data_IF_325503677280
#
_entry.id   IF_325503677280
#
_cell.length_a   1.000
_cell.length_b   1.000
_cell.length_c   1.000
_cell.angle_alpha   90.00
_cell.angle_beta   90.00
_cell.angle_gamma   90.00
#
_symmetry.space_group_name_H-M   'P 1'
#
loop_
_entity.id
_entity.type
_entity.pdbx_description
1 polymer ?
#
# COMPACT_ATOMS: atom_id res chain seq x y z
N UNK A 1 -10.28 -16.38 -17.32
CA UNK A 1 -9.76 -15.88 -16.71
C UNK A 1 -10.78 -15.93 -15.28
N UNK A 2 -11.93 -15.81 -15.08
CA UNK A 2 -12.76 -15.89 -14.35
C UNK A 2 -13.28 -17.10 -13.56
N UNK A 3 -13.05 -18.33 -14.03
CA UNK A 3 -12.51 -19.86 -13.72
C UNK A 3 -11.85 -19.75 -12.27
N UNK A 4 -10.72 -19.45 -12.90
CA UNK A 4 -9.09 -19.24 -11.61
C UNK A 4 -9.46 -17.72 -10.84
N UNK A 5 -10.37 -17.54 -10.62
CA UNK A 5 -10.08 -16.25 -9.86
C UNK A 5 -11.40 -17.16 -9.07
N UNK A 6 -13.03 -17.56 -9.49
CA UNK A 6 -13.47 -18.25 -8.53
C UNK A 6 -13.46 -19.05 -7.49
N UNK A 7 -12.22 -20.45 -8.33
CA UNK A 7 -11.43 -21.30 -7.73
C UNK A 7 -10.90 -20.76 -6.35
N UNK A 8 -10.27 -19.63 -7.00
CA UNK A 8 -9.24 -19.20 -5.70
C UNK A 8 -10.13 -18.62 -4.59
N UNK A 9 -11.35 -18.35 -4.62
CA UNK A 9 -12.16 -17.45 -3.88
C UNK A 9 -12.90 -19.01 -3.12
N UNK A 10 -13.27 -19.98 -3.54
CA UNK A 10 -13.59 -21.15 -3.02
C UNK A 10 -12.60 -21.66 -1.90
N UNK A 11 -11.05 -21.84 -2.43
CA UNK A 11 -9.84 -22.11 -1.70
C UNK A 11 -10.12 -20.90 -0.05
N UNK A 12 -10.07 -19.86 -0.26
CA UNK A 12 -10.17 -18.71 0.48
C UNK A 12 -11.49 -19.34 1.16
N UNK A 13 -12.39 -19.47 0.97
CA UNK A 13 -13.49 -19.81 1.98
C UNK A 13 -13.33 -20.86 2.72
N UNK A 14 -13.60 -22.25 2.04
CA UNK A 14 -12.98 -23.93 2.67
C UNK A 14 -12.05 -23.57 3.61
N UNK A 15 -10.92 -22.75 3.39
CA UNK A 15 -9.68 -22.53 4.24
C UNK A 15 -10.46 -21.71 5.44
N UNK A 16 -11.28 -20.59 5.31
CA UNK A 16 -11.46 -20.08 6.66
C UNK A 16 -12.43 -21.09 7.59
N UNK A 17 -13.70 -21.59 6.97
CA UNK A 17 -14.88 -22.51 6.77
C UNK A 17 -13.70 -23.62 8.15
N UNK A 18 -12.59 -23.91 7.49
CA UNK A 18 -11.57 -25.27 8.73
C UNK A 18 -11.34 -24.45 9.31
N UNK A 19 -10.97 -23.31 9.66
CA UNK A 19 -10.54 -22.64 10.62
C UNK A 19 -10.87 -22.43 11.85
N UNK A 20 -12.69 -22.14 11.19
CA UNK A 20 -13.61 -21.77 12.37
C UNK A 20 -14.51 -23.21 13.03
N UNK A 21 -14.40 -24.14 11.94
CA UNK A 21 -14.54 -25.56 12.82
C UNK A 21 -13.50 -26.15 13.77
N UNK A 22 -12.66 -25.92 13.36
CA UNK A 22 -11.28 -26.05 14.63
C UNK A 22 -10.89 -25.42 15.72
N UNK A 23 -11.49 -24.41 15.51
CA UNK A 23 -11.67 -23.16 16.73
C UNK A 23 -13.10 -23.71 17.32
N UNK A 24 -13.73 -23.53 16.62
CA UNK A 24 -15.05 -24.70 17.56
C UNK A 24 -14.89 -25.75 18.41
N UNK A 25 -14.62 -26.68 17.42
CA UNK A 25 -14.00 -27.85 18.00
C UNK A 25 -12.68 -28.04 19.43
N UNK A 26 -11.71 -26.69 19.35
CA UNK A 26 -10.87 -26.51 20.26
C UNK A 26 -11.67 -25.71 21.63
N UNK A 27 -12.85 -25.36 21.46
CA UNK A 27 -13.38 -23.97 22.68
C UNK A 27 -14.33 -24.90 23.29
N UNK A 28 -14.86 -26.24 22.35
CA UNK A 28 -16.21 -27.26 22.76
C UNK A 28 -15.38 -28.42 24.21
N UNK A 29 -13.82 -28.70 23.64
CA UNK A 29 -13.05 -29.22 24.67
C UNK A 29 -12.21 -28.66 25.73
N UNK A 30 -12.91 -27.42 26.39
CA UNK A 30 -11.98 -26.66 27.59
C UNK A 30 -13.42 -26.66 28.23
N UNK A 31 -13.34 -26.52 29.63
CA UNK A 31 -13.89 -25.93 30.56
C UNK A 31 -14.15 -24.98 30.53
N UNK A 32 -15.98 -24.40 31.47
CA UNK A 32 -16.60 -23.62 31.29
C UNK A 32 -14.82 -21.94 31.45
N UNK A 33 -14.91 -22.06 32.67
CA UNK A 33 -13.57 -21.30 32.83
C UNK A 33 -12.52 -21.42 32.37
N UNK A 34 -12.24 -22.50 31.54
CA UNK A 34 -10.66 -22.31 30.92
C UNK A 34 -11.36 -21.93 29.05
N UNK A 35 -12.19 -21.97 28.74
CA UNK A 35 -12.81 -21.09 27.81
C UNK A 35 -13.15 -19.60 27.71
N UNK A 36 -13.66 -19.07 29.00
CA UNK A 36 -13.54 -17.96 29.41
C UNK A 36 -11.93 -17.29 29.16
N UNK A 37 -11.19 -18.10 30.19
CA UNK A 37 -9.67 -17.48 30.08
C UNK A 37 -9.13 -17.51 29.03
N UNK A 38 -9.31 -18.72 27.94
CA UNK A 38 -8.99 -18.29 26.40
C UNK A 38 -9.45 -17.55 25.72
N UNK A 39 -10.65 -17.35 25.92
CA UNK A 39 -11.17 -15.93 24.92
C UNK A 39 -10.40 -14.25 25.48
N UNK A 40 -10.84 -14.29 26.94
CA UNK A 40 -9.96 -13.51 27.38
C UNK A 40 -8.05 -13.20 26.59
N UNK A 41 -7.56 -14.43 27.20
CA UNK A 41 -6.38 -14.07 26.39
C UNK A 41 -6.34 -13.69 24.76
N UNK A 42 -6.98 -14.54 24.05
CA UNK A 42 -7.03 -14.24 22.64
C UNK A 42 -7.44 -12.99 22.26
N UNK A 43 -8.35 -12.44 23.04
CA UNK A 43 -9.00 -10.69 23.40
C UNK A 43 -8.27 -9.72 23.45
N UNK A 44 -6.98 -10.12 24.54
CA UNK A 44 -5.89 -9.42 24.84
C UNK A 44 -4.79 -9.54 23.59
N UNK A 45 -4.54 -10.32 23.65
CA UNK A 45 -3.53 -10.64 22.26
C UNK A 45 -3.73 -9.91 21.30
N UNK A 46 -4.89 -10.03 20.89
CA UNK A 46 -5.58 -9.25 19.27
C UNK A 46 -5.55 -7.54 19.87
N UNK A 47 -5.80 -7.58 20.98
CA UNK A 47 -6.08 -5.89 21.82
C UNK A 47 -4.76 -5.44 21.27
N UNK A 48 -3.26 -5.84 22.13
CA UNK A 48 -1.67 -5.69 22.38
C UNK A 48 -1.12 -5.59 20.96
N UNK A 49 -1.66 -6.55 20.01
CA UNK A 49 -1.10 -6.33 18.66
C UNK A 49 -1.53 -5.35 18.27
N UNK A 50 -3.14 -4.70 17.98
CA UNK A 50 -3.18 -3.43 17.16
C UNK A 50 -2.82 -2.19 17.85
N UNK A 51 -2.32 -2.20 19.53
CA UNK A 51 -1.28 -1.39 19.82
C UNK A 51 0.16 -1.16 19.63
N UNK A 52 0.49 -2.08 18.89
CA UNK A 52 1.95 -2.68 18.32
C UNK A 52 1.86 -2.13 17.00
N UNK A 53 0.54 -2.76 16.72
CA UNK A 53 0.68 -1.70 15.25
C UNK A 53 0.20 -0.90 14.69
N UNK A 54 -0.23 0.25 15.53
CA UNK A 54 -0.58 1.64 15.45
C UNK A 54 0.93 2.41 15.85
N UNK A 55 1.45 1.94 17.08
CA UNK A 55 2.54 2.33 17.36
C UNK A 55 3.63 2.42 16.27
N UNK A 56 4.08 0.88 15.70
CA UNK A 56 4.56 0.87 14.70
C UNK A 56 4.46 1.78 12.93
N UNK A 57 3.31 2.05 12.77
CA UNK A 57 2.59 2.96 11.88
C UNK A 57 2.85 4.44 12.24
N UNK A 58 3.01 4.82 13.53
CA UNK A 58 3.51 6.05 13.86
C UNK A 58 4.54 6.14 13.71
N UNK A 59 5.22 5.56 14.37
CA UNK A 59 6.70 5.33 13.88
C UNK A 59 7.20 5.67 12.54
N UNK A 60 6.66 4.93 11.76
CA UNK A 60 6.93 4.89 10.23
C UNK A 60 6.59 6.46 9.98
N UNK A 61 5.32 7.02 10.79
CA UNK A 61 4.73 8.46 9.87
C UNK A 61 5.42 9.44 10.61
N UNK A 62 6.29 9.22 11.53
CA UNK A 62 6.75 10.67 12.45
C UNK A 62 8.20 10.96 11.63
N UNK A 63 9.07 9.93 11.59
CA UNK A 63 10.53 9.39 11.45
C UNK A 63 11.23 8.12 10.71
N UNK A 64 10.05 7.45 9.87
CA UNK A 64 10.20 6.56 8.92
C UNK A 64 10.81 7.00 7.99
N UNK A 65 11.71 5.90 7.19
CA UNK A 65 12.75 5.59 6.14
C UNK A 65 12.61 4.39 5.41
N UNK A 66 13.34 4.85 4.17
CA UNK A 66 13.22 5.54 3.16
C UNK A 66 11.61 6.06 3.09
N UNK A 67 11.40 7.34 2.16
CA UNK A 67 10.50 7.92 1.71
C UNK A 67 9.77 6.89 0.67
N UNK A 68 8.32 6.62 0.47
CA UNK A 68 7.79 6.38 -0.95
C UNK A 68 6.67 6.91 -0.46
N UNK A 69 6.75 7.44 -2.24
CA UNK A 69 5.47 8.38 -2.47
C UNK A 69 4.77 7.51 -3.57
N UNK A 70 3.27 7.64 -3.36
CA UNK A 70 2.64 7.22 -4.61
C UNK A 70 2.03 8.80 -5.34
N UNK A 71 2.32 8.67 -6.52
CA UNK A 71 1.95 9.73 -7.29
C UNK A 71 0.35 9.35 -7.84
N UNK A 72 -0.23 10.13 -7.01
CA UNK A 72 -1.71 9.90 -7.88
C UNK A 72 -2.18 11.19 -8.77
N UNK A 73 -1.41 11.87 -9.67
CA UNK A 73 -1.43 12.94 -10.51
C UNK A 73 -2.01 12.59 -11.99
N UNK A 74 -2.15 10.71 -12.30
CA UNK A 74 -2.76 10.58 -13.31
C UNK A 74 -4.34 10.39 -13.47
N UNK A 75 -4.69 10.68 -12.01
CA UNK A 75 -6.43 10.49 -11.31
C UNK A 75 -7.46 10.64 -12.63
N UNK A 76 -6.83 11.84 -13.38
CA UNK A 76 -7.99 12.04 -14.77
C UNK A 76 -8.50 11.27 -15.53
N UNK A 77 -6.78 10.35 -15.65
CA UNK A 77 -6.68 9.51 -17.46
C UNK A 77 -6.92 7.76 -17.09
N UNK A 78 -7.78 7.67 -15.50
CA UNK A 78 -8.28 6.49 -15.26
C UNK A 78 -9.73 6.50 -15.29
N UNK A 79 -10.76 5.51 -15.97
CA UNK A 79 -12.06 5.03 -15.36
C UNK A 79 -11.96 4.90 -13.74
N UNK A 80 -13.37 4.56 -13.74
CA UNK A 80 -13.19 4.37 -12.28
C UNK A 80 -13.28 2.71 -12.01
N UNK A 81 -13.12 1.59 -12.81
CA UNK A 81 -12.47 0.41 -12.40
C UNK A 81 -10.69 0.49 -12.34
N UNK A 82 -9.82 1.37 -13.11
CA UNK A 82 -9.04 1.76 -12.46
C UNK A 82 -8.64 2.34 -11.08
N UNK A 83 -9.35 3.69 -10.95
CA UNK A 83 -9.29 4.29 -9.79
C UNK A 83 -9.97 3.16 -8.66
N UNK A 84 -10.21 2.73 -8.84
CA UNK A 84 -10.82 1.86 -7.58
C UNK A 84 -9.75 0.60 -7.91
N UNK A 85 -9.21 0.36 -8.39
CA UNK A 85 -7.68 -0.84 -8.48
C UNK A 85 -6.78 0.21 -7.83
N UNK A 86 -6.13 1.26 -8.29
CA UNK A 86 -5.24 2.26 -7.48
C UNK A 86 -5.61 2.39 -6.14
N UNK A 87 -6.44 2.39 -5.80
CA UNK A 87 -7.36 2.41 -4.42
C UNK A 87 -6.83 1.58 -3.68
N UNK A 88 -7.51 0.60 -4.26
CA UNK A 88 -7.10 -1.40 -3.63
C UNK A 88 -5.21 -1.32 -3.28
N UNK A 89 -4.94 -1.24 -4.26
CA UNK A 89 -3.00 -1.01 -4.55
C UNK A 89 -2.50 -0.40 -3.40
N UNK A 90 -2.94 1.20 -3.24
CA UNK A 90 -2.61 2.07 -2.33
C UNK A 90 -2.79 1.20 -0.71
N UNK A 91 -4.20 0.58 -0.86
CA UNK A 91 -4.31 0.03 0.56
C UNK A 91 -3.99 -1.35 0.94
N UNK A 92 -2.92 -2.00 -0.18
CA UNK A 92 -2.51 -2.90 0.44
C UNK A 92 -0.62 -2.81 0.34
N UNK A 93 -0.36 -1.34 0.21
CA UNK A 93 0.83 -1.17 0.17
C UNK A 93 1.08 -0.52 1.97
N UNK A 94 0.32 -0.03 2.41
CA UNK A 94 -0.01 0.75 3.25
C UNK A 94 -0.03 -0.30 4.18
N UNK A 95 -1.30 -1.60 3.88
CA UNK A 95 -1.47 -3.34 4.86
C UNK A 95 -0.45 -3.58 4.79
N UNK A 96 0.90 -3.61 4.16
CA UNK A 96 2.31 -4.31 4.01
C UNK A 96 3.52 -3.76 4.96
N UNK A 97 3.09 -2.57 4.37
CA UNK A 97 3.96 -1.49 5.65
C UNK A 97 3.31 -1.96 7.21
N UNK A 98 2.13 -1.55 7.62
CA UNK A 98 1.36 -2.41 8.84
C UNK A 98 2.01 -3.75 9.61
N UNK A 99 1.49 -4.98 8.50
CA UNK A 99 1.53 -5.73 8.52
C UNK A 99 3.31 -6.46 8.63
N UNK A 100 4.40 -5.53 8.10
CA UNK A 100 5.52 -6.40 8.19
C UNK A 100 6.15 -5.23 9.22
N UNK A 101 5.91 -4.49 9.86
CA UNK A 101 6.24 -3.40 10.55
C UNK A 101 7.10 -2.64 10.12
N UNK A 102 7.20 -2.06 8.75
CA UNK A 102 8.33 -1.74 8.06
C UNK A 102 8.20 -0.47 8.39
N UNK A 103 9.98 0.49 8.36
CA UNK A 103 10.27 1.32 8.76
C UNK A 103 9.56 2.62 7.58
N UNK A 104 8.86 1.99 6.47
CA UNK A 104 9.39 3.19 5.31
C UNK A 104 7.88 4.23 5.52
N UNK A 105 7.91 5.26 5.33
CA UNK A 105 7.03 6.54 5.21
C UNK A 105 6.30 6.64 4.33
N UNK A 106 4.91 6.12 4.31
CA UNK A 106 4.38 6.47 3.27
C UNK A 106 3.73 7.37 2.86
N UNK A 107 3.88 8.00 1.49
CA UNK A 107 3.43 9.82 1.30
C UNK A 107 2.10 9.32 -0.30
N UNK A 108 0.78 10.04 0.24
CA UNK A 108 0.13 10.21 -1.16
C UNK A 108 0.25 11.37 -1.58
N UNK A 109 0.90 11.48 -3.14
CA UNK A 109 0.45 13.01 -3.42
C UNK A 109 -0.11 13.15 -4.53
N UNK A 110 -0.79 14.55 -4.94
CA UNK A 110 -1.86 14.90 -5.78
C UNK A 110 -2.67 14.13 -5.70
N UNK A 111 -3.73 14.43 -4.05
CA UNK A 111 -4.94 13.95 -3.60
C UNK A 111 -6.03 14.91 -3.40
N UNK A 112 -5.38 16.08 -3.81
CA UNK A 112 -6.57 17.22 -4.00
C UNK A 112 -7.86 16.85 -4.33
N UNK A 113 -9.04 17.84 -3.82
CA UNK A 113 -10.41 17.56 -3.51
C UNK A 113 -11.07 17.15 -5.01
N UNK A 114 -10.26 18.08 -6.50
CA UNK A 114 -10.57 17.89 -7.75
C UNK A 114 -10.17 16.38 -8.19
N UNK A 115 -9.30 15.52 -7.61
CA UNK A 115 -8.84 14.23 -8.07
C UNK A 115 -9.59 13.41 -7.84
N UNK A 116 -10.11 12.69 -8.92
CA UNK A 116 -11.11 11.72 -8.83
C UNK A 116 -10.37 10.41 -7.94
N UNK A 117 -9.29 9.82 -8.07
CA UNK A 117 -8.39 9.00 -7.39
C UNK A 117 -9.06 9.44 -5.35
N UNK A 118 -8.85 10.35 -5.45
CA UNK A 118 -9.33 11.27 -3.69
C UNK A 118 -10.87 10.20 -3.33
N UNK A 119 -11.86 10.29 -4.16
CA UNK A 119 -12.87 9.51 -3.86
C UNK A 119 -12.57 8.33 -4.01
N UNK A 120 -12.09 7.41 -4.72
CA UNK A 120 -11.78 6.08 -4.52
C UNK A 120 -10.92 5.77 -2.95
N UNK A 121 -10.00 6.36 -3.12
CA UNK A 121 -9.42 6.17 -1.59
C UNK A 121 -10.22 6.22 0.01
N UNK A 122 -10.62 7.42 -0.28
CA UNK A 122 -11.70 7.65 0.75
C UNK A 122 -12.64 6.89 1.38
N UNK A 123 -13.38 6.22 0.06
CA UNK A 123 -14.32 4.52 0.15
C UNK A 123 -13.42 3.15 0.46
N UNK A 124 -12.03 3.41 0.90
CA UNK A 124 -12.01 2.04 1.02
C UNK A 124 -11.06 2.65 2.65
N UNK A 125 -11.28 3.77 3.17
CA UNK A 125 -11.07 4.44 4.77
C UNK A 125 -9.20 4.53 4.87
N UNK A 126 -9.14 5.52 3.77
CA UNK A 126 -7.92 6.07 3.19
C UNK A 126 -8.06 7.42 4.73
N UNK A 127 -8.58 8.24 5.30
CA UNK A 127 -8.71 9.48 6.12
C UNK A 127 -8.48 8.62 7.27
N UNK A 128 -8.59 7.15 7.60
CA UNK A 128 -8.00 6.59 8.43
C UNK A 128 -6.58 5.74 8.59
N UNK A 129 -6.38 5.84 7.94
CA UNK A 129 -4.58 6.02 7.63
C UNK A 129 -3.71 6.56 8.01
N UNK A 130 -2.63 5.96 9.04
CA UNK A 130 -1.65 6.47 9.54
C UNK A 130 -0.07 7.09 8.50
N UNK A 131 -0.05 7.62 7.42
CA UNK A 131 0.59 8.20 6.03
C UNK A 131 0.10 9.32 6.41
N UNK A 132 1.30 10.07 5.43
CA UNK A 132 0.94 11.18 4.89
C UNK A 132 0.53 11.40 3.70
N UNK A 133 -0.08 12.55 3.27
CA UNK A 133 -1.42 12.80 2.48
C UNK A 133 -1.28 14.37 2.35
N UNK A 134 -1.14 14.64 0.46
CA UNK A 134 -0.75 15.66 0.52
C UNK A 134 -1.64 16.55 -0.76
N UNK A 135 -2.10 16.95 -0.95
CA UNK A 135 -3.18 17.79 -2.14
C UNK A 135 -2.25 18.36 -3.25
N UNK A 136 -0.98 19.04 -3.29
CA UNK A 136 0.22 19.00 -4.21
C UNK A 136 0.94 18.35 -4.63
N UNK A 137 1.50 18.24 -5.93
CA UNK A 137 2.19 17.81 -6.25
C UNK A 137 3.33 16.77 -5.87
N UNK A 138 4.07 15.70 -6.09
CA UNK A 138 5.19 15.26 -5.68
C UNK A 138 6.23 16.02 -5.50
N UNK A 139 6.23 16.88 -7.18
CA UNK A 139 7.73 17.79 -7.17
C UNK A 139 7.36 18.96 -6.17
N UNK A 140 6.40 19.53 -5.89
CA UNK A 140 6.39 20.26 -5.14
C UNK A 140 6.37 20.07 -3.22
N UNK A 141 5.81 19.08 -2.98
CA UNK A 141 6.20 18.68 -1.72
C UNK A 141 7.59 17.96 -0.97
N UNK A 142 8.57 17.90 -2.35
CA UNK A 142 9.90 17.12 -2.01
C UNK A 142 10.83 18.17 -3.07
N UNK A 143 12.39 18.28 -2.16
CA UNK A 143 13.04 18.81 -2.54
C UNK A 143 13.50 17.44 -4.22
N UNK A 144 13.57 18.22 -5.02
CA UNK A 144 13.68 17.47 -6.52
C UNK A 144 15.39 16.43 -6.34
N UNK A 145 16.26 16.99 -5.44
CA UNK A 145 17.71 16.03 -5.55
C UNK A 145 17.41 14.85 -4.42
N UNK A 146 16.12 14.82 -3.62
CA UNK A 146 15.49 13.31 -3.13
C UNK A 146 14.91 12.80 -3.63
N UNK A 147 14.33 13.10 -5.18
CA UNK A 147 13.54 12.36 -5.93
C UNK A 147 14.08 11.01 -6.56
N UNK A 148 13.42 9.79 -6.36
CA UNK A 148 14.05 9.03 -7.06
C UNK A 148 12.49 8.08 -8.03
N UNK A 149 12.72 8.54 -9.26
CA UNK A 149 10.89 8.13 -9.77
C UNK A 149 11.62 6.77 -10.57
N UNK A 150 10.54 6.12 -10.36
CA UNK A 150 10.39 4.94 -10.57
C UNK A 150 9.59 4.47 -11.59
N UNK A 151 9.99 3.97 -12.53
CA UNK A 151 9.35 3.90 -13.88
C UNK A 151 9.91 2.57 -14.81
N UNK A 152 9.34 1.85 -15.08
CA UNK A 152 10.15 0.15 -15.79
C UNK A 152 10.41 0.85 -17.34
N UNK A 153 10.44 2.09 -17.84
CA UNK A 153 10.71 2.68 -18.94
C UNK A 153 12.26 3.22 -18.79
N UNK A 154 12.47 3.62 -17.43
CA UNK A 154 14.09 4.02 -17.24
C UNK A 154 15.27 2.72 -17.87
N UNK A 155 16.29 3.57 -17.84
CA UNK A 155 17.63 2.81 -18.36
C UNK A 155 18.42 2.12 -17.67
N UNK A 156 18.28 2.96 -16.28
CA UNK A 156 19.18 1.73 -15.44
C UNK A 156 18.43 1.16 -14.32
N UNK A 157 18.80 0.46 -13.39
CA UNK A 157 18.15 -0.08 -12.52
C UNK A 157 18.21 0.34 -10.92
N UNK A 158 17.33 -0.02 -10.32
CA UNK A 158 17.51 0.42 -8.74
C UNK A 158 18.30 -0.59 -8.38
N UNK A 159 19.99 0.00 -7.53
CA UNK A 159 20.38 -1.04 -7.43
C UNK A 159 20.66 -0.64 -5.99
N UNK A 160 20.45 0.34 -5.18
CA UNK A 160 20.59 0.26 -3.91
C UNK A 160 19.43 1.23 -3.20
N UNK A 161 18.84 1.10 -1.89
CA UNK A 161 17.73 1.42 -0.87
C UNK A 161 18.26 2.60 -0.27
N UNK A 162 18.46 3.86 -0.26
CA UNK A 162 18.88 5.51 0.66
C UNK A 162 17.49 5.66 1.11
N UNK A 163 17.89 5.87 2.57
CA UNK A 163 17.01 6.10 3.58
C UNK A 163 16.57 7.91 3.75
N UNK A 164 17.97 8.60 2.41
CA UNK A 164 17.48 10.27 2.36
C UNK A 164 16.15 10.49 1.45
N UNK A 165 16.20 9.38 0.73
CA UNK A 165 15.68 9.51 -0.90
C UNK A 165 14.29 9.10 -0.47
N UNK A 166 13.47 9.90 -1.77
CA UNK A 166 12.16 9.91 -1.58
C UNK A 166 12.18 8.90 -3.46
N UNK A 167 11.39 7.63 -3.40
CA UNK A 167 11.20 6.61 -3.78
C UNK A 167 9.58 7.01 -4.57
N UNK A 168 9.44 7.79 -6.02
CA UNK A 168 7.98 8.13 -6.25
C UNK A 168 7.76 6.95 -7.42
N UNK A 169 6.36 6.38 -6.94
CA UNK A 169 6.05 5.71 -8.04
C UNK A 169 4.68 5.95 -8.69
N UNK A 170 4.53 5.71 -9.88
CA UNK A 170 3.34 5.77 -10.05
C UNK A 170 2.07 5.55 -9.90
N UNK A 171 0.76 6.55 -9.65
CA UNK A 171 -0.40 6.00 -9.16
C UNK A 171 -0.88 5.50 -10.20
N UNK A 172 -0.83 4.67 -11.01
CA UNK A 172 -1.39 4.88 -12.34
C UNK A 172 -1.76 3.54 -12.34
N UNK A 173 -3.01 2.94 -12.83
CA UNK A 173 -3.42 1.56 -13.63
C UNK A 173 -4.15 1.72 -14.92
N UNK A 174 -3.43 1.17 -15.78
CA UNK A 174 -3.84 1.13 -16.76
C UNK A 174 -3.99 -0.01 -17.39
N UNK A 175 -4.98 -0.43 -18.32
CA UNK A 175 -5.90 -1.91 -18.87
C UNK A 175 -5.08 -2.23 -20.13
N UNK A 176 -4.50 -0.97 -20.67
CA UNK A 176 -4.12 -1.04 -22.07
C UNK A 176 -2.26 -0.73 -21.49
N UNK A 177 -1.12 -1.11 -21.94
CA UNK A 177 -0.17 -0.54 -21.72
C UNK A 177 0.35 0.71 -22.13
N UNK A 178 -0.06 2.34 -21.70
CA UNK A 178 0.51 3.72 -22.13
C UNK A 178 2.01 3.48 -21.26
N UNK A 179 2.93 2.91 -22.60
CA UNK A 179 4.23 3.25 -21.92
C UNK A 179 4.73 4.72 -21.75
N UNK A 180 5.29 4.77 -21.17
CA UNK A 180 6.38 6.39 -20.79
C UNK A 180 5.34 7.03 -20.18
N UNK A 181 4.48 7.23 -19.77
CA UNK A 181 3.55 8.40 -19.32
C UNK A 181 4.32 8.89 -18.31
N UNK A 182 4.89 7.69 -16.71
CA UNK A 182 5.52 8.33 -15.70
C UNK A 182 7.31 8.94 -16.20
N UNK A 183 8.06 8.25 -17.12
CA UNK A 183 9.12 8.63 -17.64
C UNK A 183 8.91 10.10 -18.03
N UNK A 184 7.79 10.61 -19.11
CA UNK A 184 7.43 11.64 -19.58
C UNK A 184 7.13 13.07 -18.52
N UNK A 185 6.62 12.49 -17.87
CA UNK A 185 6.34 13.27 -16.45
C UNK A 185 7.66 13.85 -15.87
N UNK A 186 8.10 12.87 -15.41
CA UNK A 186 9.85 13.03 -14.79
C UNK A 186 10.80 13.90 -15.85
N UNK A 187 10.71 13.63 -17.11
CA UNK A 187 11.21 14.33 -18.23
C UNK A 187 10.84 16.00 -18.15
N UNK A 188 9.75 16.21 -17.90
CA UNK A 188 8.82 17.22 -18.43
C UNK A 188 9.35 18.39 -16.97
N UNK A 189 9.43 17.79 -15.77
CA UNK A 189 9.95 18.34 -14.19
C UNK A 189 11.49 17.79 -14.06
N UNK A 190 12.13 17.83 -15.03
CA UNK A 190 13.47 17.71 -15.02
C UNK A 190 14.19 16.64 -13.53
N UNK A 191 13.98 15.75 -13.78
CA UNK A 191 14.03 15.12 -12.49
C UNK A 191 15.21 14.24 -12.92
N UNK A 192 15.99 14.17 -12.03
CA UNK A 192 17.37 14.34 -11.58
C UNK A 192 17.65 12.51 -11.37
N UNK A 193 16.81 11.91 -11.39
CA UNK A 193 16.86 10.11 -11.31
C UNK A 193 15.90 9.80 -11.45
N UNK A 194 16.18 8.47 -12.56
CA UNK A 194 14.93 7.63 -12.69
C UNK A 194 15.37 5.68 -12.80
N UNK A 195 14.76 5.36 -12.28
CA UNK A 195 15.23 3.93 -11.78
C UNK A 195 13.78 3.20 -12.38
N UNK A 196 14.12 1.65 -13.02
CA UNK A 196 13.39 0.85 -12.66
C UNK A 196 13.97 -0.52 -11.96
N UNK A 197 13.20 -0.99 -11.71
CA UNK A 197 13.05 -2.16 -10.07
C UNK A 197 13.83 -2.94 -11.15
N UNK A 198 14.81 -3.88 -10.91
CA UNK A 198 15.49 -5.11 -11.13
C UNK A 198 14.95 -6.49 -11.12
N UNK A 199 14.08 -6.39 -11.82
CA UNK A 199 12.97 -7.47 -12.33
C UNK A 199 13.21 -8.09 -13.50
N UNK A 200 13.76 -7.55 -14.19
CA UNK A 200 14.36 -8.16 -15.72
C UNK A 200 15.41 -9.56 -15.84
N UNK A 201 15.98 -9.32 -14.43
CA UNK A 201 17.46 -10.16 -14.56
C UNK A 201 17.28 -11.71 -13.85
N UNK A 202 16.49 -11.70 -13.76
CA UNK A 202 15.63 -12.75 -13.19
C UNK A 202 14.50 -14.06 -13.92
#
# INVERSE_FOLDING_TARGET
QDLLKAQKREKKRARQLRRQEARLEHLDKLGPQEREAFLARVKAEATQRRLDDKASLQHAFDTGRPRVAINCSFGDGMDFKELRSLAKQAQMAYTAVRDLRSPIQLHLTSVGEQNPARQALENIGMPGWIIHTHDESVWDVFDPSQLVILTPDADEDLEEVHDDKVYVIGGIVDRSVNKLQSLEQAQRHGAACLRRLPIRRH
#
